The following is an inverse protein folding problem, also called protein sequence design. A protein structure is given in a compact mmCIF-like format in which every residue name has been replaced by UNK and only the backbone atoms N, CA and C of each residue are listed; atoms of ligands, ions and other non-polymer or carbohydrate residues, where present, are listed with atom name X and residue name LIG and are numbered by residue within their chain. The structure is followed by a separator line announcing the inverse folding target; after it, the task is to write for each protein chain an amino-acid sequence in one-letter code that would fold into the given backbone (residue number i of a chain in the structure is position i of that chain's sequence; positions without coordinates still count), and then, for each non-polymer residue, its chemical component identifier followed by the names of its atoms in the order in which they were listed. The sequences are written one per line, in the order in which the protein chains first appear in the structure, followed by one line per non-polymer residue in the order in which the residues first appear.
data_IF_348946618740
#
_entry.id   IF_348946618740
#
_cell.length_a   1.000
_cell.length_b   1.000
_cell.length_c   1.000
_cell.angle_alpha   90.00
_cell.angle_beta   90.00
_cell.angle_gamma   90.00
#
_symmetry.space_group_name_H-M   'P 1'
#
loop_
_entity.id
_entity.type
_entity.pdbx_description
1 polymer ?
#
# COMPACT_ATOMS: atom_id res chain seq x y z
N UNK A 1 -31.94 -16.94 -67.79
CA UNK A 1 -30.81 -16.22 -67.74
C UNK A 1 -30.79 -15.48 -66.12
N UNK A 2 -29.78 -15.63 -64.85
CA UNK A 2 -28.79 -16.39 -65.14
C UNK A 2 -28.48 -16.97 -63.74
N UNK A 3 -28.67 -18.63 -63.48
CA UNK A 3 -28.42 -18.93 -62.30
C UNK A 3 -27.31 -18.43 -61.36
N UNK A 4 -25.90 -18.16 -62.16
CA UNK A 4 -24.75 -17.44 -62.18
C UNK A 4 -24.67 -16.28 -61.06
N UNK A 5 -25.75 -15.61 -61.31
CA UNK A 5 -25.98 -14.70 -60.18
C UNK A 5 -26.19 -14.68 -58.94
N UNK A 6 -27.70 -15.96 -58.43
CA UNK A 6 -28.34 -16.61 -57.40
C UNK A 6 -27.46 -16.94 -56.51
N UNK A 7 -26.27 -17.90 -57.54
CA UNK A 7 -25.29 -18.38 -56.78
C UNK A 7 -23.96 -17.84 -56.02
N UNK A 8 -23.40 -16.51 -56.57
CA UNK A 8 -22.47 -15.71 -56.37
C UNK A 8 -23.03 -14.80 -55.18
N UNK A 9 -24.55 -14.39 -55.01
CA UNK A 9 -24.91 -13.72 -54.15
C UNK A 9 -25.11 -14.62 -52.98
N UNK A 10 -25.22 -16.05 -53.21
CA UNK A 10 -25.20 -16.76 -51.50
C UNK A 10 -23.65 -17.38 -51.39
N UNK A 11 -23.07 -17.40 -52.17
CA UNK A 11 -21.61 -17.59 -52.04
C UNK A 11 -21.00 -16.36 -51.06
N UNK A 12 -21.65 -14.78 -51.10
CA UNK A 12 -20.48 -13.47 -50.95
C UNK A 12 -20.92 -13.77 -49.45
N UNK A 13 -22.98 -14.07 -49.47
CA UNK A 13 -23.39 -13.94 -47.84
C UNK A 13 -22.92 -14.72 -47.35
N UNK A 14 -22.72 -16.40 -47.54
CA UNK A 14 -21.69 -16.83 -46.87
C UNK A 14 -20.45 -16.83 -46.22
N UNK A 15 -19.95 -16.33 -46.92
CA UNK A 15 -18.18 -15.61 -46.70
C UNK A 15 -18.27 -14.45 -46.06
N UNK A 16 -19.16 -13.65 -45.60
CA UNK A 16 -19.33 -12.56 -44.87
C UNK A 16 -19.74 -13.12 -43.38
N UNK A 17 -20.03 -14.16 -43.53
CA UNK A 17 -20.91 -14.75 -42.11
C UNK A 17 -19.56 -15.62 -41.61
N UNK A 18 -18.48 -15.51 -42.38
CA UNK A 18 -17.50 -16.95 -41.90
C UNK A 18 -16.55 -15.80 -41.39
N UNK A 19 -16.29 -14.28 -41.28
CA UNK A 19 -15.25 -13.61 -41.28
C UNK A 19 -15.62 -13.06 -39.43
N UNK A 20 -17.11 -13.16 -39.30
CA UNK A 20 -17.38 -12.79 -37.78
C UNK A 20 -16.77 -13.52 -36.44
N UNK A 21 -16.14 -14.92 -36.61
CA UNK A 21 -15.67 -15.70 -35.69
C UNK A 21 -14.26 -15.23 -35.03
N UNK A 22 -13.27 -14.24 -35.42
CA UNK A 22 -12.25 -13.65 -34.66
C UNK A 22 -12.12 -12.64 -34.08
N UNK A 23 -13.65 -11.97 -33.72
CA UNK A 23 -13.51 -11.50 -32.62
C UNK A 23 -13.59 -11.65 -31.13
N UNK A 24 -13.19 -13.20 -30.45
CA UNK A 24 -12.63 -13.21 -29.22
C UNK A 24 -11.40 -13.00 -29.20
N UNK A 25 -10.87 -11.97 -28.86
CA UNK A 25 -9.09 -11.61 -28.20
C UNK A 25 -9.80 -12.58 -27.18
N UNK A 26 -9.56 -13.30 -27.12
CA UNK A 26 -9.69 -14.41 -25.08
C UNK A 26 -8.05 -13.80 -25.03
N UNK A 27 -8.89 -12.67 -23.92
CA UNK A 27 -7.71 -11.29 -23.08
C UNK A 27 -6.56 -12.79 -22.90
N UNK A 28 -5.72 -13.12 -23.38
CA UNK A 28 -4.17 -13.82 -22.68
C UNK A 28 -4.07 -12.60 -21.98
N UNK A 29 -4.10 -12.59 -20.62
CA UNK A 29 -4.17 -11.45 -19.37
C UNK A 29 -2.62 -11.49 -19.60
N UNK A 30 -1.57 -10.87 -20.39
CA UNK A 30 -0.60 -10.38 -19.85
C UNK A 30 -0.65 -9.69 -18.10
N UNK A 31 -0.66 -10.94 -16.96
CA UNK A 31 -1.19 -10.80 -16.01
C UNK A 31 -0.78 -10.13 -15.05
N UNK A 32 -1.06 -8.90 -15.11
CA UNK A 32 -0.69 -7.89 -13.36
C UNK A 32 -1.91 -8.43 -13.24
N UNK A 33 -0.99 -8.29 -11.73
CA UNK A 33 -1.37 -8.18 -10.63
C UNK A 33 -1.53 -6.87 -9.81
N UNK A 34 -2.83 -6.64 -9.06
CA UNK A 34 -3.05 -5.19 -9.09
C UNK A 34 -3.25 -5.32 -6.88
N UNK A 35 -1.68 -4.22 -6.55
CA UNK A 35 -2.00 -4.59 -4.84
C UNK A 35 -2.45 -3.47 -4.60
N UNK A 36 -3.87 -3.11 -3.69
CA UNK A 36 -4.44 -1.88 -3.09
C UNK A 36 -3.06 -0.93 -2.37
N UNK A 37 -2.84 0.49 -2.29
CA UNK A 37 -1.39 1.28 -1.64
C UNK A 37 -2.40 1.90 -0.69
N UNK A 38 -1.65 1.87 0.58
CA UNK A 38 -2.40 3.25 1.44
C UNK A 38 -1.24 4.25 1.21
N UNK A 39 -2.11 5.49 1.69
CA UNK A 39 -0.94 6.85 1.21
C UNK A 39 -0.68 7.14 3.15
N UNK A 40 0.52 8.02 3.16
CA UNK A 40 1.49 8.22 4.02
C UNK A 40 2.49 9.26 4.13
N UNK A 41 3.13 9.51 4.62
CA UNK A 41 4.35 10.40 4.55
C UNK A 41 5.50 10.02 4.72
N UNK A 42 6.59 10.52 4.16
CA UNK A 42 8.15 10.58 4.46
C UNK A 42 8.92 11.83 4.25
N UNK A 43 9.72 12.10 4.75
CA UNK A 43 10.81 13.30 4.54
C UNK A 43 9.87 14.56 3.92
N UNK A 44 8.27 14.96 4.72
CA UNK A 44 7.41 15.80 4.73
C UNK A 44 6.54 15.49 3.21
N UNK A 45 7.05 14.45 2.33
CA UNK A 45 6.37 14.15 0.90
C UNK A 45 4.81 13.47 1.54
N UNK A 46 4.20 12.78 0.34
CA UNK A 46 3.23 11.68 0.06
C UNK A 46 4.18 10.34 -0.65
N UNK A 47 3.70 9.57 -0.02
CA UNK A 47 4.20 8.18 -0.38
C UNK A 47 3.13 7.36 -0.49
N UNK A 48 3.37 6.25 -1.33
CA UNK A 48 2.21 5.23 -1.06
C UNK A 48 3.07 3.72 -1.02
N UNK A 49 2.29 2.80 -0.23
CA UNK A 49 3.09 1.64 0.22
C UNK A 49 1.90 0.44 0.44
N UNK A 50 1.98 -0.55 0.17
CA UNK A 50 1.49 -1.56 0.61
C UNK A 50 1.37 -2.54 1.85
N UNK A 51 0.55 -3.04 2.65
CA UNK A 51 1.03 -3.80 3.62
C UNK A 51 0.22 -5.38 3.32
N UNK A 52 1.57 -6.12 3.00
CA UNK A 52 2.01 -7.81 2.99
C UNK A 52 1.73 -8.12 3.40
N UNK A 53 2.50 -8.51 4.43
CA UNK A 53 2.94 -9.79 5.51
C UNK A 53 2.58 -9.16 7.59
N UNK A 54 2.31 -9.54 8.11
CA UNK A 54 2.49 -8.68 9.21
C UNK A 54 2.33 -9.53 10.95
N UNK A 55 3.17 -9.57 11.56
CA UNK A 55 3.68 -10.60 12.60
C UNK A 55 2.10 -10.79 14.05
N UNK A 56 1.74 -9.86 13.86
CA UNK A 56 0.25 -9.91 14.95
C UNK A 56 -1.27 -10.34 14.08
N UNK A 57 -1.29 -11.46 14.66
CA UNK A 57 -2.70 -12.40 13.50
C UNK A 57 -3.75 -10.77 13.56
N UNK A 58 -4.50 -10.50 14.90
CA UNK A 58 -5.04 -9.64 14.28
C UNK A 58 -5.22 -8.16 13.45
N UNK A 59 -3.72 -7.77 13.82
CA UNK A 59 -3.63 -6.50 12.53
C UNK A 59 -3.83 -7.05 11.56
N UNK A 60 -2.99 -8.29 10.85
CA UNK A 60 -3.27 -9.20 10.02
C UNK A 60 -4.87 -9.15 9.44
N UNK A 61 -5.68 -9.46 10.38
CA UNK A 61 -6.87 -9.89 9.60
C UNK A 61 -7.69 -7.95 9.50
N UNK A 62 -7.17 -7.27 10.72
CA UNK A 62 -7.85 -5.42 10.34
C UNK A 62 -7.34 -5.12 8.96
N UNK A 63 -5.99 -5.35 8.70
CA UNK A 63 -5.65 -4.83 7.63
C UNK A 63 -5.98 -5.18 6.36
N UNK A 64 -6.14 -6.64 6.23
CA UNK A 64 -7.06 -7.42 5.17
C UNK A 64 -8.43 -6.70 4.65
N UNK A 65 -8.99 -6.78 5.88
CA UNK A 65 -10.63 -6.06 5.85
C UNK A 65 -10.48 -4.32 5.29
N UNK A 66 -9.56 -4.05 5.78
CA UNK A 66 -9.35 -2.44 5.42
C UNK A 66 -9.13 -2.15 3.82
N UNK A 67 -7.92 -3.29 3.58
CA UNK A 67 -7.60 -3.46 1.91
C UNK A 67 -8.05 -3.91 1.28
N UNK A 68 -9.24 -4.51 1.58
CA UNK A 68 -10.20 -5.84 0.82
C UNK A 68 -9.08 -6.83 -0.34
N UNK A 69 -7.84 -6.74 0.96
CA UNK A 69 -6.96 -8.09 -0.10
C UNK A 69 -6.26 -8.33 1.09
N UNK A 70 -5.61 -9.74 0.77
CA UNK A 70 -5.64 -10.16 2.18
C UNK A 70 -3.53 -9.77 2.32
N UNK A 71 -3.66 -9.10 4.00
CA UNK A 71 -2.45 -9.28 4.50
C UNK A 71 -2.28 -10.72 5.15
N UNK A 72 -0.88 -10.92 5.13
CA UNK A 72 -0.69 -12.60 5.61
C UNK A 72 0.25 -12.57 6.85
N UNK A 73 -0.62 -13.54 7.67
CA UNK A 73 -0.11 -13.48 9.25
C UNK A 73 0.90 -14.00 9.05
N UNK A 74 2.48 -13.57 9.51
CA UNK A 74 3.91 -14.08 9.56
C UNK A 74 4.29 -13.99 10.95
N UNK A 75 3.97 -14.88 12.01
CA UNK A 75 4.30 -14.47 13.36
C UNK A 75 6.06 -14.36 13.53
N UNK A 76 6.80 -15.07 13.05
CA UNK A 76 8.35 -14.79 12.92
C UNK A 76 9.26 -13.62 12.55
N UNK A 77 8.33 -12.46 12.30
CA UNK A 77 8.55 -11.40 11.89
C UNK A 77 8.45 -10.48 13.43
N UNK A 78 7.89 -10.85 14.06
CA UNK A 78 8.18 -10.14 15.24
C UNK A 78 9.62 -10.77 16.16
N UNK A 79 10.19 -11.36 15.47
CA UNK A 79 11.83 -11.66 16.55
C UNK A 79 12.84 -10.98 15.26
N UNK A 80 12.29 -10.45 13.85
CA UNK A 80 13.40 -9.75 13.44
C UNK A 80 14.52 -8.45 14.37
N UNK A 81 15.58 -8.96 14.29
CA UNK A 81 16.45 -8.21 14.75
C UNK A 81 16.17 -6.62 14.71
N UNK A 82 16.19 -5.30 15.38
CA UNK A 82 16.03 -3.94 14.99
C UNK A 82 16.87 -3.11 14.10
N UNK A 83 18.05 -3.67 14.26
CA UNK A 83 18.90 -3.25 12.99
C UNK A 83 18.36 -4.02 11.53
N UNK A 84 17.27 -4.87 11.40
CA UNK A 84 17.13 -5.17 9.80
C UNK A 84 15.56 -4.17 9.94
N UNK A 85 15.36 -3.64 10.81
CA UNK A 85 13.93 -3.07 10.79
C UNK A 85 13.70 -1.51 10.66
N UNK A 86 12.66 -0.56 10.36
CA UNK A 86 12.85 0.56 10.57
C UNK A 86 11.14 1.34 10.60
N UNK A 87 11.50 2.26 11.36
CA UNK A 87 10.07 2.78 12.03
C UNK A 87 8.82 2.80 11.15
N UNK A 88 8.07 2.94 11.63
CA UNK A 88 6.19 3.42 10.79
C UNK A 88 6.25 3.35 12.25
N UNK A 89 5.63 5.27 12.01
CA UNK A 89 4.78 5.97 13.02
C UNK A 89 3.27 5.85 13.30
N UNK A 90 2.47 5.25 13.89
CA UNK A 90 0.67 5.27 13.90
C UNK A 90 0.44 5.91 14.91
N UNK A 91 -0.59 6.85 14.79
CA UNK A 91 -1.04 7.70 15.83
C UNK A 91 -2.24 7.27 16.41
N UNK A 92 -2.23 7.12 17.66
CA UNK A 92 -3.65 6.87 18.75
C UNK A 92 -4.00 7.99 18.90
N UNK A 93 -3.90 9.13 18.87
CA UNK A 93 -4.77 10.63 18.69
C UNK A 93 -4.31 11.60 17.94
N UNK A 94 -4.63 12.93 18.05
CA UNK A 94 -4.28 13.91 17.57
C UNK A 94 -5.39 14.13 16.38
N UNK A 95 -4.69 14.66 15.25
CA UNK A 95 -5.31 15.16 13.87
C UNK A 95 -6.15 13.91 13.74
N UNK A 96 -7.20 14.23 13.30
CA UNK A 96 -8.37 12.85 12.54
C UNK A 96 -7.93 13.22 11.49
N UNK A 97 -7.84 11.45 10.83
CA UNK A 97 -7.42 11.34 9.28
C UNK A 97 -7.76 9.87 9.12
N UNK A 98 -7.14 9.64 8.10
CA UNK A 98 -6.90 8.35 7.43
C UNK A 98 -5.78 7.13 8.25
N UNK A 99 -5.79 7.10 8.74
CA UNK A 99 -4.49 6.10 9.40
C UNK A 99 -5.51 5.16 10.36
N UNK A 100 -4.43 3.95 10.16
CA UNK A 100 -5.39 2.87 10.68
C UNK A 100 -6.09 3.00 12.23
N UNK A 101 -5.88 3.30 12.98
CA UNK A 101 -6.44 4.24 14.32
C UNK A 101 -7.55 5.17 14.19
N UNK A 102 -7.75 5.85 13.14
CA UNK A 102 -8.88 7.17 12.54
C UNK A 102 -8.17 8.51 12.96
N UNK A 103 -7.05 8.24 13.08
CA UNK A 103 -6.00 9.38 13.26
C UNK A 103 -4.85 9.49 11.91
N UNK A 104 -4.20 10.93 11.70
CA UNK A 104 -3.20 11.37 10.73
C UNK A 104 -2.73 9.90 10.18
N UNK A 105 -2.25 10.25 8.78
CA UNK A 105 -1.39 9.40 8.44
C UNK A 105 -0.26 9.21 8.75
N UNK A 106 0.26 7.67 8.21
CA UNK A 106 1.53 6.87 9.12
C UNK A 106 2.73 7.62 8.59
N UNK A 107 3.15 7.84 9.74
CA UNK A 107 5.04 8.75 9.02
C UNK A 107 6.11 7.51 8.75
N UNK A 108 6.72 7.40 7.81
CA UNK A 108 8.01 6.53 7.68
C UNK A 108 9.18 7.45 7.69
N UNK A 109 10.26 6.65 8.42
CA UNK A 109 11.78 7.08 7.97
C UNK A 109 12.34 6.30 6.89
N UNK A 110 13.53 6.81 6.73
CA UNK A 110 14.14 6.04 5.73
C UNK A 110 13.69 5.72 4.68
N UNK A 111 12.82 6.71 3.68
CA UNK A 111 11.92 6.46 2.58
C UNK A 111 13.40 5.41 1.95
N UNK A 112 13.13 4.61 0.09
CA UNK A 112 14.05 4.21 -0.63
C UNK A 112 15.27 5.63 -1.21
N UNK A 113 16.23 4.94 -1.01
CA UNK A 113 17.48 5.65 -1.22
C UNK A 113 18.38 6.35 -0.24
N UNK A 114 17.89 6.35 0.85
CA UNK A 114 18.64 6.40 2.63
C UNK A 114 18.90 5.17 2.76
N UNK A 115 20.21 5.23 3.68
CA UNK A 115 20.94 4.08 4.24
C UNK A 115 20.13 3.05 5.74
N UNK A 116 18.97 3.66 5.50
CA UNK A 116 18.19 2.77 6.33
C UNK A 116 17.16 2.15 5.80
N UNK A 117 16.78 2.26 4.51
CA UNK A 117 15.97 1.31 3.97
C UNK A 117 15.62 -0.12 4.33
N UNK A 118 14.34 -0.19 5.06
CA UNK A 118 14.21 -1.75 4.63
C UNK A 118 12.37 -1.53 4.24
N UNK A 119 11.83 -2.59 4.17
CA UNK A 119 10.48 -2.24 3.61
C UNK A 119 9.97 -3.28 4.99
N UNK A 120 10.75 -4.00 5.97
CA UNK A 120 9.98 -4.69 7.45
C UNK A 120 10.15 -3.66 8.22
N UNK A 121 9.00 -3.12 8.50
CA UNK A 121 8.47 -1.52 9.19
C UNK A 121 8.04 -2.30 10.72
N UNK A 122 8.77 -1.88 11.89
CA UNK A 122 8.11 -2.01 13.51
C UNK A 122 7.41 -0.22 13.68
N UNK A 123 6.10 -0.86 14.13
CA UNK A 123 5.29 -0.09 14.41
C UNK A 123 5.68 0.90 15.91
N UNK A 124 6.04 2.00 16.02
CA UNK A 124 5.84 2.79 16.97
C UNK A 124 4.91 3.65 16.81
N UNK A 125 3.82 3.45 18.62
CA UNK A 125 3.05 4.15 17.96
C UNK A 125 2.98 5.80 19.00
N UNK A 126 2.24 6.53 18.08
CA UNK A 126 2.66 7.79 18.83
C UNK A 126 1.36 8.26 19.25
N UNK A 127 1.77 9.14 20.29
CA UNK A 127 0.45 9.54 21.55
C UNK A 127 0.91 11.31 21.80
N UNK A 128 0.49 11.96 21.43
CA UNK A 128 0.42 13.31 21.69
C UNK A 128 0.12 13.54 23.15
N UNK A 129 0.40 14.21 24.30
CA UNK A 129 0.00 14.77 25.45
C UNK A 129 -1.00 15.65 25.38
N UNK A 130 -2.18 15.79 26.33
CA UNK A 130 -3.15 16.18 26.62
C UNK A 130 -2.79 17.94 26.89
N UNK A 131 -1.79 18.35 27.00
CA UNK A 131 -0.86 19.39 27.40
C UNK A 131 -0.59 19.75 26.19
N UNK A 132 -0.58 19.24 25.01
CA UNK A 132 0.01 19.91 23.64
C UNK A 132 -1.10 19.95 22.68
N UNK A 133 -1.29 20.97 21.95
CA UNK A 133 -1.74 21.15 20.47
C UNK A 133 -1.68 20.01 19.19
N UNK A 134 -2.30 19.22 18.76
CA UNK A 134 -1.90 18.24 18.17
C UNK A 134 -2.01 19.00 16.64
N UNK A 135 -0.69 18.96 15.82
CA UNK A 135 -0.76 18.89 14.36
C UNK A 135 -0.20 17.87 13.33
N UNK A 136 -0.44 18.01 12.42
CA UNK A 136 -0.22 17.52 11.38
C UNK A 136 1.33 16.59 11.14
N UNK A 137 2.01 15.75 11.60
CA UNK A 137 3.71 16.12 11.60
C UNK A 137 3.23 14.76 9.75
N UNK A 138 4.51 15.05 9.20
CA UNK A 138 4.79 14.44 8.19
C UNK A 138 6.35 14.22 7.40
N UNK A 139 7.12 14.36 8.75
CA UNK A 139 8.46 13.53 8.77
C UNK A 139 9.05 12.94 9.93
N UNK A 140 9.74 11.72 9.82
CA UNK A 140 10.71 11.14 11.18
C UNK A 140 11.37 12.10 12.42
N UNK A 141 11.81 13.26 11.36
CA UNK A 141 12.48 14.42 12.08
C UNK A 141 11.95 15.21 12.98
N UNK A 142 10.60 15.49 12.33
CA UNK A 142 9.77 16.29 13.17
C UNK A 142 8.81 15.43 14.43
N UNK A 143 8.77 14.31 13.95
CA UNK A 143 8.14 13.32 15.24
C UNK A 143 9.60 13.36 16.78
N UNK A 144 10.30 13.16 16.39
CA UNK A 144 12.15 13.08 17.05
C UNK A 144 11.68 14.55 17.84
N UNK A 145 11.50 15.70 17.29
CA UNK A 145 11.68 16.54 17.66
C UNK A 145 10.52 17.10 18.45
N UNK A 146 9.34 16.76 18.40
CA UNK A 146 7.89 16.99 19.19
C UNK A 146 8.21 15.60 20.47
N UNK A 147 8.80 14.93 20.60
CA UNK A 147 8.98 14.06 21.68
C UNK A 147 9.86 14.86 22.40
N UNK A 148 10.96 14.98 21.42
CA UNK A 148 11.83 15.95 22.58
C UNK A 148 11.61 17.36 23.38
N UNK A 149 10.67 17.69 22.69
CA UNK A 149 10.01 19.00 22.95
C UNK A 149 8.89 18.18 24.18
N UNK A 150 8.68 17.27 24.20
CA UNK A 150 7.34 16.72 25.92
C UNK A 150 6.28 17.03 25.00
N UNK A 151 5.81 17.21 23.83
CA UNK A 151 4.46 17.21 23.36
C UNK A 151 3.50 15.88 23.02
N UNK A 152 4.38 14.73 22.37
CA UNK A 152 3.83 13.63 22.76
C UNK A 152 4.89 12.53 23.14
N UNK A 153 4.35 11.25 23.33
CA UNK A 153 5.34 9.76 23.87
C UNK A 153 5.44 9.15 22.00
N UNK A 154 6.69 7.82 22.35
CA UNK A 154 6.98 7.31 21.25
C UNK A 154 6.47 5.49 22.32
N UNK A 155 5.72 5.01 21.77
CA UNK A 155 5.88 2.98 22.27
C UNK A 155 6.48 2.93 21.47
N UNK A 156 7.33 1.68 21.49
CA UNK A 156 7.98 0.64 20.60
C UNK A 156 7.06 -0.62 20.80
N UNK A 157 6.54 -1.24 19.36
CA UNK A 157 5.77 -2.59 19.49
C UNK A 157 6.74 -3.61 19.15
N UNK A 158 6.83 -4.87 19.68
CA UNK A 158 7.19 -5.76 18.83
C UNK A 158 6.43 -6.07 17.40
N UNK A 159 5.60 -5.59 16.99
CA UNK A 159 4.67 -5.92 15.49
C UNK A 159 5.86 -5.12 14.50
N UNK A 160 5.84 -6.08 13.52
CA UNK A 160 6.37 -5.54 12.54
C UNK A 160 5.62 -5.94 11.17
N UNK A 161 5.61 -5.31 10.08
CA UNK A 161 4.70 -5.44 9.27
C UNK A 161 5.58 -5.43 7.97
N UNK A 162 5.78 -5.94 6.73
CA UNK A 162 6.11 -6.14 5.65
C UNK A 162 5.46 -4.76 4.73
N UNK A 163 5.95 -3.48 4.48
CA UNK A 163 5.37 -2.92 3.99
C UNK A 163 6.07 -1.83 2.87
N UNK A 164 6.60 -2.32 1.60
CA UNK A 164 7.37 -1.89 0.57
C UNK A 164 6.17 -0.82 -0.02
N UNK A 165 7.54 0.35 -0.25
CA UNK A 165 6.85 1.48 -0.64
C UNK A 165 6.70 1.14 -2.39
N UNK A 166 5.79 1.47 -2.62
CA UNK A 166 4.90 1.51 -4.50
C UNK A 166 5.15 2.89 -5.30
N UNK A 167 5.27 4.28 -4.23
CA UNK A 167 5.75 5.40 -4.90
C UNK A 167 6.39 6.03 -4.29
N UNK A 168 7.88 6.81 -4.30
CA UNK A 168 7.79 8.00 -3.73
C UNK A 168 8.55 8.86 -4.47
N UNK A 169 9.21 10.20 -3.77
CA UNK A 169 9.94 11.23 -4.46
C UNK A 169 10.53 10.92 -5.58
N UNK A 170 11.11 9.99 -6.10
CA UNK A 170 12.37 9.85 -7.04
C UNK A 170 12.09 8.28 -7.31
N UNK A 171 10.90 7.79 -7.14
CA UNK A 171 10.40 6.50 -7.68
C UNK A 171 9.19 5.85 -7.43
N UNK A 172 9.17 4.72 -8.03
CA UNK A 172 7.72 3.97 -8.59
C UNK A 172 7.96 2.52 -8.84
N UNK A 173 7.47 1.72 -8.09
CA UNK A 173 7.13 0.32 -8.67
C UNK A 173 6.09 -0.19 -9.39
#
# INVERSE_FOLDING_TARGET
MKPKFLIISVVVLTLVMALAGCANQQNSGSGFASIPAGKAFAEGQEIYFSHTEVSDAQLAEKLTQMMKSPVLYVPSLSSVPEEATSAVYVFENGVKGKGPLGFQSDVFDNPPGTTGYTPLRRIILVKWLESATPAEIRSAVDIMTAETNGELTLQKTDIVVNMPFMVWADGKR
#
